data_IF_422592853572
#
_entry.id   IF_422592853572
#
_cell.length_a   1.000
_cell.length_b   1.000
_cell.length_c   1.000
_cell.angle_alpha   90.00
_cell.angle_beta   90.00
_cell.angle_gamma   90.00
#
_symmetry.space_group_name_H-M   'P 1'
#
loop_
_entity.id
_entity.type
_entity.pdbx_description
1 polymer ?
#
# COMPACT_ATOMS: atom_id res chain seq x y z
N UNK A 1 -18.73 7.64 14.80
CA UNK A 1 -20.32 7.04 13.89
C UNK A 1 -20.99 6.05 14.59
N UNK A 2 -22.45 6.26 13.60
CA UNK A 2 -23.45 6.19 13.80
C UNK A 2 -23.86 5.43 12.67
N UNK A 3 -25.31 5.06 12.66
CA UNK A 3 -26.68 4.71 11.51
C UNK A 3 -27.85 4.45 12.33
N UNK A 4 -28.78 4.60 11.51
CA UNK A 4 -30.50 4.35 11.54
C UNK A 4 -30.65 2.82 12.22
N UNK A 5 -31.43 3.04 13.18
CA UNK A 5 -31.79 1.40 13.90
C UNK A 5 -32.45 0.27 12.96
N UNK A 6 -32.95 0.36 11.90
CA UNK A 6 -33.51 -0.33 11.00
C UNK A 6 -31.99 -0.90 10.27
N UNK A 7 -30.98 -0.35 10.05
CA UNK A 7 -29.61 -0.73 9.29
C UNK A 7 -29.32 -1.25 10.34
N UNK A 8 -28.77 -0.70 11.38
CA UNK A 8 -28.20 -1.51 12.39
C UNK A 8 -28.61 -3.08 12.83
N UNK A 9 -30.23 -2.96 12.72
CA UNK A 9 -30.68 -4.01 13.15
C UNK A 9 -30.58 -5.06 11.56
N UNK A 10 -30.66 -4.71 10.85
CA UNK A 10 -30.79 -5.73 9.58
C UNK A 10 -29.29 -6.00 9.26
N UNK A 11 -27.61 -5.12 9.84
CA UNK A 11 -26.69 -5.66 9.53
C UNK A 11 -26.32 -6.92 10.45
N UNK A 12 -26.63 -6.62 12.23
CA UNK A 12 -26.63 -7.99 12.69
C UNK A 12 -27.51 -8.96 12.52
N UNK A 13 -28.69 -8.76 11.92
CA UNK A 13 -29.54 -10.07 11.44
C UNK A 13 -28.78 -10.73 10.28
N UNK A 14 -27.85 -10.04 9.11
CA UNK A 14 -27.30 -10.32 8.30
C UNK A 14 -26.07 -11.40 8.49
N UNK A 15 -25.40 -10.41 9.98
CA UNK A 15 -23.90 -11.00 10.41
C UNK A 15 -24.18 -12.07 11.17
N UNK A 16 -25.28 -12.18 11.61
CA UNK A 16 -25.37 -13.07 12.81
C UNK A 16 -24.89 -13.06 14.29
N UNK A 17 -23.99 -11.73 14.25
CA UNK A 17 -23.44 -11.90 15.52
C UNK A 17 -24.94 -11.10 16.05
N UNK A 18 -24.37 -11.97 17.25
CA UNK A 18 -25.25 -11.31 18.64
C UNK A 18 -24.42 -9.94 19.00
N UNK A 19 -25.63 -8.91 19.78
CA UNK A 19 -25.06 -7.49 20.63
C UNK A 19 -24.58 -8.08 21.85
N UNK A 20 -23.38 -6.93 21.92
CA UNK A 20 -22.34 -7.38 23.04
C UNK A 20 -23.92 -6.88 24.46
N UNK A 21 -24.44 -5.95 24.49
CA UNK A 21 -25.48 -6.06 25.65
C UNK A 21 -26.61 -6.99 25.35
N UNK A 22 -26.40 -7.56 24.30
CA UNK A 22 -27.90 -8.59 24.29
C UNK A 22 -27.70 -9.82 25.26
N UNK A 23 -26.34 -10.59 25.25
CA UNK A 23 -25.83 -11.13 25.40
C UNK A 23 -26.16 -11.76 27.02
N UNK A 24 -25.51 -10.58 28.16
CA UNK A 24 -26.03 -11.03 29.60
C UNK A 24 -27.20 -10.70 29.99
N UNK A 25 -27.97 -9.59 29.34
CA UNK A 25 -29.67 -9.34 30.11
C UNK A 25 -30.86 -10.14 29.16
N UNK A 26 -30.47 -11.20 28.03
CA UNK A 26 -31.24 -11.49 27.25
C UNK A 26 -32.55 -10.62 26.60
N UNK A 27 -31.87 -9.55 25.91
CA UNK A 27 -32.90 -8.64 25.55
C UNK A 27 -33.13 -8.63 24.27
N UNK A 28 -34.24 -7.63 23.65
CA UNK A 28 -34.13 -7.72 22.03
C UNK A 28 -32.94 -7.21 21.47
N UNK A 29 -32.52 -7.01 19.95
CA UNK A 29 -31.51 -6.16 19.34
C UNK A 29 -31.74 -5.03 19.37
N UNK A 30 -33.31 -4.16 19.83
CA UNK A 30 -33.60 -3.15 20.11
C UNK A 30 -33.40 -2.56 20.77
N UNK A 31 -33.88 -3.05 22.12
CA UNK A 31 -33.17 -2.35 23.50
C UNK A 31 -32.21 -2.60 23.88
N UNK A 32 -31.29 -3.57 23.30
CA UNK A 32 -30.37 -3.08 23.37
C UNK A 32 -28.99 -2.07 22.53
N UNK A 33 -29.17 -1.59 21.60
CA UNK A 33 -29.49 -0.46 21.06
C UNK A 33 -30.05 0.94 21.34
N UNK A 34 -31.04 1.00 22.42
CA UNK A 34 -31.37 1.72 22.82
C UNK A 34 -30.35 1.47 24.11
N UNK A 35 -29.78 1.29 24.77
CA UNK A 35 -29.15 1.14 25.79
C UNK A 35 -27.68 1.53 25.47
N UNK A 36 -27.19 0.93 24.78
CA UNK A 36 -25.76 1.20 23.90
C UNK A 36 -25.69 2.55 23.67
N UNK A 37 -27.07 3.59 22.93
CA UNK A 37 -26.62 5.32 22.75
C UNK A 37 -27.46 5.35 24.12
N UNK A 38 -27.59 5.18 25.03
CA UNK A 38 -27.75 5.97 26.52
C UNK A 38 -26.55 6.03 27.11
N UNK A 39 -25.55 4.49 26.44
CA UNK A 39 -24.18 4.63 27.61
C UNK A 39 -23.54 6.00 26.21
N UNK A 40 -23.33 5.49 24.98
CA UNK A 40 -22.72 6.49 24.23
C UNK A 40 -22.91 7.59 23.74
N UNK A 41 -24.28 8.11 24.78
CA UNK A 41 -24.49 9.83 24.40
C UNK A 41 -23.65 10.58 24.33
N UNK A 42 -22.78 10.71 25.77
CA UNK A 42 -21.90 11.59 26.12
C UNK A 42 -20.67 11.94 25.18
N UNK A 43 -19.77 10.61 25.01
CA UNK A 43 -18.93 10.28 23.85
C UNK A 43 -19.31 11.10 22.53
N UNK A 44 -20.58 10.97 22.08
CA UNK A 44 -21.77 11.28 20.80
C UNK A 44 -21.05 13.14 21.17
N UNK A 45 -21.86 13.34 21.71
CA UNK A 45 -21.79 15.09 22.24
C UNK A 45 -20.25 15.85 22.55
N UNK A 46 -19.28 14.83 22.55
CA UNK A 46 -18.04 15.31 22.85
C UNK A 46 -16.94 15.15 21.17
N UNK A 47 -17.71 14.72 20.28
CA UNK A 47 -17.11 14.03 19.25
C UNK A 47 -17.08 15.23 18.19
N UNK A 48 -15.76 15.68 17.66
CA UNK A 48 -15.37 16.29 16.57
C UNK A 48 -16.18 16.02 15.21
N UNK A 49 -16.54 14.95 14.94
CA UNK A 49 -16.98 14.33 13.77
C UNK A 49 -17.93 13.19 14.34
N UNK A 50 -19.26 13.47 13.59
CA UNK A 50 -20.07 12.19 13.57
C UNK A 50 -20.54 11.94 12.23
N UNK A 51 -19.88 10.50 11.40
CA UNK A 51 -19.98 10.01 10.41
C UNK A 51 -22.00 9.12 10.35
N UNK A 52 -22.61 9.43 9.52
CA UNK A 52 -23.68 8.62 9.76
C UNK A 52 -23.40 7.87 8.47
N UNK A 53 -23.74 6.47 8.85
CA UNK A 53 -23.69 4.80 7.94
C UNK A 53 -24.51 4.57 7.62
N UNK A 54 -25.75 5.25 7.66
CA UNK A 54 -26.79 4.13 7.37
C UNK A 54 -27.19 3.83 5.63
N UNK A 55 -26.63 4.68 4.92
CA UNK A 55 -27.29 5.12 3.18
C UNK A 55 -25.36 4.60 2.58
N UNK A 56 -24.36 4.57 3.49
CA UNK A 56 -23.05 3.77 3.08
C UNK A 56 -22.62 3.16 2.92
N UNK A 57 -22.30 2.80 1.84
CA UNK A 57 -21.31 1.23 1.31
C UNK A 57 -19.97 1.96 1.76
N UNK A 58 -19.27 0.34 2.33
CA UNK A 58 -17.88 0.34 3.09
C UNK A 58 -17.01 1.11 1.79
N UNK A 59 -16.96 1.48 0.46
CA UNK A 59 -16.37 2.12 -0.12
C UNK A 59 -16.15 3.87 0.25
N UNK A 60 -17.30 3.91 -0.23
CA UNK A 60 -17.96 5.79 0.56
C UNK A 60 -17.76 5.65 1.83
N UNK A 61 -18.32 5.27 2.79
CA UNK A 61 -17.54 5.24 4.07
C UNK A 61 -16.20 5.30 4.18
N UNK A 62 -15.44 4.74 3.16
CA UNK A 62 -13.78 4.86 3.31
C UNK A 62 -13.76 6.28 2.82
N UNK A 63 -14.07 6.94 1.52
CA UNK A 63 -14.10 7.78 1.03
C UNK A 63 -14.23 8.85 2.37
N UNK A 64 -15.48 9.09 2.74
CA UNK A 64 -15.77 9.90 3.62
C UNK A 64 -15.18 10.19 5.09
N UNK A 65 -14.69 8.87 5.23
CA UNK A 65 -13.22 9.16 6.61
C UNK A 65 -12.14 9.76 6.01
N UNK A 66 -11.34 9.15 4.63
CA UNK A 66 -10.63 10.38 4.05
C UNK A 66 -11.11 11.41 3.44
N UNK A 67 -12.08 12.00 3.23
CA UNK A 67 -12.01 13.64 3.60
C UNK A 67 -12.04 14.13 4.85
N UNK A 68 -12.70 13.46 5.53
CA UNK A 68 -12.68 14.46 7.26
C UNK A 68 -10.83 14.51 7.77
N UNK A 69 -10.35 13.32 7.43
CA UNK A 69 -8.85 13.53 8.15
C UNK A 69 -7.78 13.95 6.87
N UNK A 70 -8.37 14.14 5.80
CA UNK A 70 -7.44 14.42 4.32
C UNK A 70 -7.12 15.95 4.77
N UNK A 71 -8.36 16.80 4.94
CA UNK A 71 -8.11 18.41 5.41
C UNK A 71 -7.47 19.06 6.01
N UNK A 72 -6.40 17.69 7.21
CA UNK A 72 -5.15 18.07 8.11
C UNK A 72 -3.62 17.78 6.97
N UNK A 73 -4.02 17.36 6.03
CA UNK A 73 -2.12 16.63 4.92
C UNK A 73 -2.36 16.61 4.04
N UNK A 74 -2.28 17.83 3.14
CA UNK A 74 -1.68 17.70 1.69
C UNK A 74 -1.32 17.08 0.84
N UNK A 75 -0.77 16.03 1.57
CA UNK A 75 0.18 14.70 0.86
C UNK A 75 -0.89 13.55 0.70
N UNK A 76 -1.24 13.07 -0.53
CA UNK A 76 -0.94 11.56 -1.02
C UNK A 76 -0.74 10.54 -0.15
N UNK A 77 -1.31 10.61 0.95
CA UNK A 77 -1.07 9.39 2.13
C UNK A 77 -2.42 7.87 1.57
N UNK A 78 -2.95 7.83 0.85
CA UNK A 78 -3.93 6.80 0.54
C UNK A 78 -3.52 5.37 0.13
N UNK A 79 -2.44 5.84 -0.64
CA UNK A 79 -1.29 4.76 -0.99
C UNK A 79 -0.14 4.44 -0.74
N UNK A 80 -0.24 3.07 -0.49
CA UNK A 80 1.71 2.21 0.19
C UNK A 80 1.92 1.74 -0.97
N UNK A 81 2.82 2.08 -1.02
CA UNK A 81 3.80 1.69 -2.61
C UNK A 81 4.98 0.35 -2.10
N UNK A 82 4.92 -0.53 -2.50
CA UNK A 82 5.63 -1.68 -2.34
C UNK A 82 6.84 -1.55 -3.41
N UNK A 83 7.91 -1.16 -3.44
CA UNK A 83 8.77 -1.78 -4.23
C UNK A 83 9.58 -3.19 -3.78
N UNK A 84 9.74 -4.55 -4.63
CA UNK A 84 10.38 -5.55 -4.30
C UNK A 84 11.24 -5.90 -5.86
N UNK A 85 12.38 -6.00 -5.33
CA UNK A 85 13.46 -6.82 -6.13
C UNK A 85 13.38 -8.01 -6.10
N UNK A 86 13.23 -9.20 -7.34
CA UNK A 86 13.41 -10.48 -7.37
C UNK A 86 14.62 -10.41 -8.28
N UNK A 87 15.06 -12.03 -8.41
CA UNK A 87 15.19 -13.17 -9.54
C UNK A 87 14.30 -13.75 -9.65
N UNK A 88 14.12 -14.09 -11.20
CA UNK A 88 13.34 -14.51 -12.41
C UNK A 88 13.46 -16.05 -12.01
N UNK A 89 15.29 -16.65 -11.74
CA UNK A 89 14.98 -17.85 -11.27
C UNK A 89 14.62 -18.58 -9.92
N UNK A 90 14.12 -17.20 -9.37
CA UNK A 90 12.99 -17.73 -7.43
C UNK A 90 11.68 -17.76 -8.39
N UNK A 91 11.09 -17.21 -9.68
CA UNK A 91 9.71 -16.88 -9.51
C UNK A 91 9.34 -15.68 -9.17
N UNK A 92 8.27 -14.98 -9.98
CA UNK A 92 7.59 -13.72 -9.82
C UNK A 92 6.99 -13.61 -8.44
N UNK A 93 6.84 -12.72 -7.88
CA UNK A 93 5.85 -12.56 -7.15
C UNK A 93 4.44 -12.06 -7.13
N UNK A 94 3.60 -13.30 -6.63
CA UNK A 94 2.48 -13.48 -6.93
C UNK A 94 1.51 -12.62 -6.76
N UNK A 95 1.71 -11.09 -5.85
CA UNK A 95 1.31 -10.73 -5.34
C UNK A 95 1.53 -8.54 -6.72
N UNK A 96 2.43 -9.08 -7.33
CA UNK A 96 2.89 -7.92 -8.22
C UNK A 96 2.12 -7.68 -9.08
N UNK A 97 1.54 -6.18 -8.73
CA UNK A 97 0.93 -5.23 -9.85
C UNK A 97 1.32 -4.84 -10.87
N UNK A 98 2.46 -4.34 -10.93
CA UNK A 98 3.62 -4.21 -12.21
C UNK A 98 4.99 -4.98 -12.28
N UNK A 99 5.54 -5.50 -13.36
CA UNK A 99 6.50 -6.37 -12.85
C UNK A 99 7.35 -5.66 -14.40
N UNK A 100 8.64 -5.10 -13.73
CA UNK A 100 9.90 -4.51 -14.76
C UNK A 100 11.10 -5.70 -14.71
N UNK A 101 11.52 -5.94 -15.76
CA UNK A 101 12.50 -7.24 -16.82
C UNK A 101 13.79 -6.51 -16.53
N UNK A 102 14.79 -6.11 -16.36
CA UNK A 102 15.98 -5.59 -16.00
C UNK A 102 17.26 -6.44 -16.47
N UNK A 103 17.05 -7.43 -16.62
CA UNK A 103 17.72 -8.97 -17.35
C UNK A 103 18.77 -8.28 -18.37
N UNK A 104 18.38 -7.13 -19.49
CA UNK A 104 19.01 -6.39 -20.56
C UNK A 104 19.96 -5.64 -19.89
N UNK A 105 20.41 -5.13 -18.85
CA UNK A 105 20.93 -4.54 -18.17
C UNK A 105 22.31 -4.97 -17.93
N UNK A 106 23.37 -4.58 -17.68
CA UNK A 106 25.13 -5.04 -18.04
C UNK A 106 25.37 -5.96 -16.61
N UNK A 107 25.65 -7.00 -16.81
CA UNK A 107 25.44 -8.15 -15.67
C UNK A 107 26.34 -7.87 -14.57
N UNK A 108 26.55 -7.54 -13.54
CA UNK A 108 27.89 -7.36 -12.54
C UNK A 108 28.36 -8.25 -12.02
N UNK A 109 27.63 -9.79 -12.50
CA UNK A 109 28.10 -10.99 -12.08
C UNK A 109 29.38 -11.53 -12.47
N UNK A 110 29.64 -11.35 -13.60
CA UNK A 110 30.98 -11.68 -14.30
C UNK A 110 32.25 -10.80 -14.06
N UNK A 111 32.06 -9.71 -13.29
CA UNK A 111 33.17 -9.07 -12.76
C UNK A 111 33.26 -9.48 -11.01
N UNK A 112 34.78 -10.51 -11.22
CA UNK A 112 35.37 -11.36 -9.78
C UNK A 112 35.11 -9.77 -8.49
N UNK A 113 35.22 -8.86 -8.67
CA UNK A 113 35.36 -8.37 -7.44
C UNK A 113 33.72 -7.64 -7.12
N UNK A 114 33.13 -7.59 -7.99
CA UNK A 114 31.48 -7.37 -7.77
C UNK A 114 30.18 -8.80 -7.98
N UNK A 115 31.07 -9.57 -8.13
CA UNK A 115 29.79 -11.16 -7.79
C UNK A 115 29.48 -11.62 -6.47
N UNK A 116 30.16 -11.03 -5.88
CA UNK A 116 29.35 -11.36 -4.18
C UNK A 116 28.98 -9.83 -3.01
N UNK A 117 29.21 -8.94 -4.03
CA UNK A 117 28.28 -7.65 -3.26
C UNK A 117 26.57 -7.94 -4.28
N UNK A 118 26.35 -6.90 -3.46
CA UNK A 118 24.49 -6.61 -3.81
C UNK A 118 24.54 -4.96 -4.84
N UNK A 119 23.06 -5.18 -4.54
CA UNK A 119 22.94 -4.07 -5.23
C UNK A 119 23.01 -2.53 -4.34
N UNK A 120 23.02 -3.03 -3.23
CA UNK A 120 22.88 -2.09 -2.46
C UNK A 120 24.33 -0.97 -2.39
N UNK A 121 25.25 -2.45 -2.43
CA UNK A 121 26.66 -1.72 -2.06
C UNK A 121 27.04 -0.69 -3.69
N UNK A 122 27.87 0.52 -3.38
CA UNK A 122 28.01 1.66 -4.19
C UNK A 122 28.81 0.86 -5.33
N UNK A 123 29.87 0.16 -5.28
CA UNK A 123 30.26 -0.12 -7.04
C UNK A 123 29.38 -0.93 -7.31
N UNK A 124 28.62 -1.56 -6.97
CA UNK A 124 27.58 -2.52 -7.92
C UNK A 124 26.51 -1.45 -8.61
N UNK A 125 26.14 -0.48 -8.01
CA UNK A 125 25.32 0.54 -8.25
C UNK A 125 26.04 1.41 -9.44
N UNK A 126 27.13 1.74 -9.14
CA UNK A 126 28.15 2.72 -10.13
C UNK A 126 27.97 1.51 -11.03
N UNK A 127 28.45 0.96 -10.96
CA UNK A 127 28.54 -0.08 -12.65
C UNK A 127 27.43 -0.32 -13.23
N UNK A 128 26.30 -0.60 -12.67
CA UNK A 128 25.33 -0.45 -13.59
C UNK A 128 24.52 0.24 -13.95
N UNK A 129 24.59 1.82 -13.31
CA UNK A 129 24.71 3.00 -13.75
C UNK A 129 26.02 3.66 -14.52
N UNK A 130 26.99 3.14 -14.89
CA UNK A 130 27.82 3.36 -15.88
C UNK A 130 27.31 3.44 -17.49
N UNK A 131 26.28 2.43 -17.38
CA UNK A 131 25.54 2.15 -18.97
C UNK A 131 24.67 3.01 -19.06
N UNK A 132 24.85 4.26 -20.14
CA UNK A 132 23.93 5.15 -20.60
C UNK A 132 22.13 4.25 -20.68
N UNK A 133 22.28 3.14 -20.92
CA UNK A 133 20.99 2.76 -21.28
C UNK A 133 20.17 2.73 -19.71
N UNK A 134 20.97 2.08 -18.64
CA UNK A 134 20.35 1.73 -17.38
C UNK A 134 19.77 3.18 -16.61
N UNK A 135 20.66 4.18 -16.82
CA UNK A 135 20.33 5.86 -16.45
C UNK A 135 18.65 6.35 -17.81
N UNK A 136 18.91 5.99 -19.05
CA UNK A 136 18.02 5.58 -19.62
C UNK A 136 16.72 5.09 -19.48
N UNK A 137 16.47 3.97 -18.66
CA UNK A 137 15.76 3.18 -18.69
C UNK A 137 15.22 3.73 -16.58
N UNK A 138 15.85 3.85 -16.30
CA UNK A 138 15.52 4.26 -14.49
C UNK A 138 14.61 5.55 -14.89
N UNK A 139 15.08 6.69 -15.96
CA UNK A 139 14.35 7.73 -16.19
C UNK A 139 12.77 7.84 -16.58
N UNK A 140 12.63 6.33 -17.55
CA UNK A 140 11.67 6.19 -18.27
C UNK A 140 10.64 5.68 -17.14
N UNK A 141 11.69 4.69 -16.22
CA UNK A 141 10.40 4.12 -15.47
C UNK A 141 10.04 5.06 -14.07
N UNK A 142 11.05 5.98 -13.74
CA UNK A 142 10.42 7.19 -13.14
C UNK A 142 9.03 7.91 -13.42
N UNK A 143 9.62 8.59 -14.85
CA UNK A 143 8.74 9.36 -15.67
C UNK A 143 7.04 8.15 -15.51
N UNK A 144 7.02 7.25 -16.11
CA UNK A 144 6.06 5.79 -16.02
C UNK A 144 5.30 5.71 -14.84
N UNK A 145 5.85 5.97 -13.56
CA UNK A 145 5.32 5.21 -12.50
C UNK A 145 5.09 6.55 -11.60
N UNK A 146 5.28 7.94 -12.23
CA UNK A 146 5.10 8.98 -11.43
C UNK A 146 3.70 9.46 -12.33
N UNK A 147 3.69 9.26 -13.91
CA UNK A 147 2.24 9.44 -13.97
C UNK A 147 1.10 8.71 -13.75
N UNK A 148 1.55 7.27 -13.29
CA UNK A 148 0.57 6.22 -13.00
C UNK A 148 -0.03 6.71 -11.70
N UNK A 149 0.97 6.76 -10.52
CA UNK A 149 0.46 7.07 -9.15
C UNK A 149 -1.15 7.93 -9.06
N UNK A 150 -1.19 9.05 -9.72
CA UNK A 150 -2.47 9.54 -9.36
C UNK A 150 -3.45 8.98 -10.01
N UNK A 151 -3.66 8.19 -11.17
CA UNK A 151 -4.48 7.64 -11.80
C UNK A 151 -4.66 6.47 -10.53
N UNK A 152 -3.94 5.72 -10.27
CA UNK A 152 -4.17 4.74 -9.31
C UNK A 152 -4.79 4.82 -7.69
N UNK A 153 -4.19 6.37 -7.28
CA UNK A 153 -4.94 6.96 -6.42
C UNK A 153 -6.42 7.27 -6.49
N UNK A 154 -6.56 8.00 -7.42
CA UNK A 154 -7.95 8.65 -8.17
C UNK A 154 -9.20 6.69 -7.84
N UNK A 155 -8.53 6.25 -8.95
CA UNK A 155 -9.27 4.42 -8.63
C UNK A 155 -9.40 3.84 -7.49
N UNK A 156 -8.93 4.89 -6.42
CA UNK A 156 -9.17 4.68 -5.16
C UNK A 156 -8.49 2.92 -4.58
N UNK A 157 -7.07 2.65 -5.12
CA UNK A 157 -6.51 2.23 -5.06
C UNK A 157 -5.56 2.13 -3.37
N UNK A 158 -5.15 1.27 -2.75
CA UNK A 158 -4.62 2.02 -1.60
C UNK A 158 -2.99 1.01 -1.06
N UNK A 159 -2.34 -0.24 -1.94
CA UNK A 159 -1.61 -0.37 -2.41
C UNK A 159 -1.05 -0.80 -3.66
N UNK A 160 -0.28 -0.81 -4.03
CA UNK A 160 0.41 -1.14 -5.24
C UNK A 160 2.19 -1.66 -4.84
N UNK A 161 2.01 -2.55 -5.66
CA UNK A 161 3.66 -3.46 -5.60
C UNK A 161 3.72 -3.48 -6.68
N UNK A 162 5.24 -2.85 -6.86
CA UNK A 162 5.77 -2.73 -7.78
C UNK A 162 6.95 -3.72 -7.98
N UNK A 163 7.39 -4.46 -8.70
CA UNK A 163 8.33 -5.41 -8.74
C UNK A 163 9.75 -5.82 -9.90
N UNK A 164 10.63 -5.02 -9.27
CA UNK A 164 11.83 -5.20 -10.33
C UNK A 164 12.68 -6.61 -10.36
N UNK A 165 12.97 -7.03 -11.42
CA UNK A 165 13.13 -8.40 -11.73
C UNK A 165 14.58 -8.76 -12.61
N UNK A 166 15.61 -9.35 -12.05
CA UNK A 166 17.00 -10.15 -12.51
C UNK A 166 16.97 -11.35 -12.77
N UNK A 167 17.99 -11.68 -13.03
CA UNK A 167 18.71 -12.97 -13.16
C UNK A 167 17.94 -14.10 -11.72
N UNK A 168 18.66 -13.56 -10.90
CA UNK A 168 19.08 -13.57 -9.55
C UNK A 168 18.67 -13.03 -8.46
N UNK A 169 18.84 -11.45 -8.77
CA UNK A 169 17.56 -10.73 -7.51
C UNK A 169 18.63 -10.12 -6.40
N UNK A 170 19.55 -10.44 -6.53
CA UNK A 170 21.01 -9.92 -6.00
C UNK A 170 21.96 -8.38 -6.64
N UNK A 171 21.76 -8.24 -7.95
CA UNK A 171 22.63 -6.56 -8.36
C UNK A 171 21.76 -5.62 -9.11
N UNK A 172 21.52 -6.19 -9.88
CA UNK A 172 20.66 -5.70 -11.10
C UNK A 172 19.54 -4.84 -10.48
N UNK A 173 18.60 -5.64 -9.91
CA UNK A 173 16.84 -5.60 -9.73
C UNK A 173 16.95 -4.81 -8.50
N UNK A 174 18.07 -4.71 -7.63
CA UNK A 174 18.11 -4.13 -6.24
C UNK A 174 18.49 -2.45 -6.67
N UNK A 175 19.63 -2.81 -7.15
CA UNK A 175 20.17 -0.81 -7.63
C UNK A 175 18.53 -0.14 -8.31
N UNK A 176 18.45 -0.83 -9.29
CA UNK A 176 17.12 -0.10 -9.74
C UNK A 176 16.17 -0.04 -8.64
N UNK A 177 15.29 -1.21 -8.13
CA UNK A 177 14.65 -0.81 -6.70
C UNK A 177 14.70 0.43 -6.13
N UNK A 178 15.97 0.40 -5.11
CA UNK A 178 16.77 1.70 -4.71
C UNK A 178 16.92 2.91 -5.28
N UNK A 179 17.08 2.93 -6.35
CA UNK A 179 16.75 4.24 -7.54
C UNK A 179 15.70 5.23 -7.10
N UNK A 180 14.44 3.98 -7.81
CA UNK A 180 13.15 3.92 -7.90
C UNK A 180 12.60 4.44 -6.28
N UNK A 181 12.74 3.50 -5.36
CA UNK A 181 12.29 3.74 -4.15
C UNK A 181 12.55 5.65 -3.52
N UNK A 182 14.17 5.76 -3.47
CA UNK A 182 14.39 7.67 -3.55
C UNK A 182 13.70 8.09 -4.37
N UNK A 183 13.66 8.08 -5.56
CA UNK A 183 12.89 8.92 -6.69
C UNK A 183 11.73 9.19 -5.97
N UNK A 184 10.62 8.23 -5.50
CA UNK A 184 9.18 8.33 -4.82
C UNK A 184 9.59 8.86 -3.86
N UNK A 185 9.97 8.41 -2.76
CA UNK A 185 10.11 9.22 -2.06
C UNK A 185 10.48 10.76 -1.74
N UNK A 186 11.68 11.21 -2.89
CA UNK A 186 11.73 12.83 -2.63
C UNK A 186 10.41 13.30 -3.74
N UNK A 187 9.42 12.66 -4.26
CA UNK A 187 8.22 13.61 -4.66
C UNK A 187 6.85 12.69 -3.35
N UNK A 188 7.65 12.66 -2.62
CA UNK A 188 6.32 12.88 -0.82
C UNK A 188 5.33 11.42 -0.79
N UNK A 189 6.26 10.51 -1.57
CA UNK A 189 5.14 8.99 -2.05
C UNK A 189 5.82 8.56 -0.29
N UNK A 190 4.67 7.23 0.11
CA UNK A 190 5.13 6.51 1.25
C UNK A 190 5.27 5.33 0.49
N UNK A 191 6.77 4.70 0.27
CA UNK A 191 7.66 3.43 0.24
C UNK A 191 7.57 2.75 0.98
N UNK A 192 7.60 1.39 0.69
CA UNK A 192 8.48 0.38 1.66
C UNK A 192 9.39 -0.67 0.40
N UNK A 193 10.96 -0.94 0.47
CA UNK A 193 11.34 -1.50 -0.22
C UNK A 193 11.57 -3.38 0.38
N UNK A 194 11.97 -3.94 -0.09
CA UNK A 194 11.80 -5.48 0.25
C UNK A 194 12.99 -5.76 -1.19
N UNK A 195 13.99 -6.83 -0.50
CA UNK A 195 14.73 -7.34 -1.26
C UNK A 195 14.65 -8.72 -1.40
N UNK A 196 13.61 -9.74 -2.10
CA UNK A 196 13.23 -10.92 -1.80
C UNK A 196 14.67 -11.99 -1.79
N UNK A 197 15.24 -12.08 -2.69
CA UNK A 197 16.17 -12.77 -2.95
C UNK A 197 18.00 -11.99 -2.78
N UNK A 198 17.92 -11.15 -2.08
CA UNK A 198 19.20 -10.49 -1.69
C UNK A 198 20.47 -11.79 -1.16
N UNK A 199 19.76 -12.19 -0.87
CA UNK A 199 20.84 -12.86 0.48
C UNK A 199 20.60 -14.58 0.48
N UNK A 200 20.12 -14.76 -1.01
CA UNK A 200 20.04 -16.33 -1.48
C UNK A 200 20.83 -16.69 -2.68
#
# INVERSE_FOLDING_TARGET
MDASDKELIKRFKESRRKHPLSSGDNISIMEALDKERSILSDIKKRADYVVDTSNLKPFQLKEQLSRIFEQNNETNRGLIINVVSFGFKHGTPLDSDLVFDVRFLPNPFYIEKLKHKTGLDEEVCQYVYDNDIAKEFQKKLDDLILFLLPHYIKEGKTSLMIAIGCTGGKHRSVAIAETLVRTLKNNGYYVVVNHHDIQK
#
